data_IF_486648461486
#
_entry.id   IF_486648461486
#
_cell.length_a   1.000
_cell.length_b   1.000
_cell.length_c   1.000
_cell.angle_alpha   90.00
_cell.angle_beta   90.00
_cell.angle_gamma   90.00
#
_symmetry.space_group_name_H-M   'P 1'
#
loop_
_entity.id
_entity.type
_entity.pdbx_description
1 polymer ?
#
# COMPACT_ATOMS: atom_id res chain seq x y z
N UNK A 1 3.09 -11.07 -16.38
CA UNK A 1 3.30 -9.42 -15.74
C UNK A 1 4.57 -9.90 -14.72
N UNK A 2 4.94 -10.30 -14.21
CA UNK A 2 5.98 -10.31 -13.29
C UNK A 2 7.15 -10.14 -13.91
N UNK A 3 7.80 -11.09 -14.84
CA UNK A 3 8.60 -11.07 -15.60
C UNK A 3 8.93 -9.81 -16.71
N UNK A 4 7.80 -9.53 -17.45
CA UNK A 4 7.65 -7.89 -17.56
C UNK A 4 8.15 -6.58 -16.51
N UNK A 5 7.53 -6.72 -15.17
CA UNK A 5 8.24 -5.99 -14.64
C UNK A 5 9.86 -5.84 -13.41
N UNK A 6 10.36 -7.28 -13.43
CA UNK A 6 11.94 -7.52 -13.22
C UNK A 6 12.68 -7.31 -15.01
N UNK A 7 12.27 -7.39 -15.77
CA UNK A 7 13.09 -6.40 -16.97
C UNK A 7 12.38 -4.68 -17.14
N UNK A 8 12.19 -4.04 -16.20
CA UNK A 8 11.29 -2.78 -16.22
C UNK A 8 10.65 -2.39 -17.31
N UNK A 9 9.69 -3.38 -17.94
CA UNK A 9 8.94 -2.88 -18.76
C UNK A 9 7.29 -2.50 -18.30
N UNK A 10 7.27 -2.68 -17.12
CA UNK A 10 6.17 -2.29 -16.55
C UNK A 10 6.22 -2.39 -14.96
N UNK A 11 5.50 -1.35 -14.21
CA UNK A 11 5.55 -1.26 -12.76
C UNK A 11 4.40 -2.31 -11.98
N UNK A 12 4.66 -3.60 -10.94
CA UNK A 12 3.62 -4.00 -10.38
C UNK A 12 3.59 -3.55 -8.77
N UNK A 13 2.47 -3.25 -8.37
CA UNK A 13 2.55 -2.71 -7.46
C UNK A 13 1.81 -3.89 -6.15
N UNK A 14 1.85 -4.26 -4.98
CA UNK A 14 1.62 -5.05 -4.74
C UNK A 14 0.96 -4.06 -3.05
N UNK A 15 -0.43 -4.17 -2.50
CA UNK A 15 -0.76 -3.74 -1.89
C UNK A 15 -1.56 -4.61 -1.10
N UNK A 16 -0.93 -4.40 0.30
CA UNK A 16 -2.06 -5.28 1.15
C UNK A 16 -1.65 -4.59 2.54
N UNK A 17 -2.63 -5.10 3.66
CA UNK A 17 -2.37 -4.70 5.07
C UNK A 17 -1.76 -5.56 5.41
N UNK A 18 -1.18 -5.61 6.98
CA UNK A 18 -0.35 -6.47 7.77
C UNK A 18 -0.43 -5.94 9.06
N UNK A 19 -0.90 -6.91 9.64
CA UNK A 19 -1.49 -6.50 11.29
C UNK A 19 -0.52 -7.71 12.31
N UNK A 20 0.49 -6.54 13.21
CA UNK A 20 1.87 -7.50 14.31
C UNK A 20 1.12 -7.53 15.60
N UNK A 21 1.44 -8.23 16.35
CA UNK A 21 1.09 -7.86 17.69
C UNK A 21 2.32 -8.88 18.48
N UNK A 22 3.44 -7.58 19.07
CA UNK A 22 4.67 -8.45 19.51
C UNK A 22 4.05 -8.97 20.69
N UNK A 23 4.05 -10.07 20.68
CA UNK A 23 3.94 -11.95 21.17
C UNK A 23 4.98 -12.54 21.67
N UNK A 24 5.20 -12.88 23.08
CA UNK A 24 6.04 -14.16 23.00
C UNK A 24 5.58 -15.32 22.09
N UNK A 25 6.38 -16.14 21.51
CA UNK A 25 6.44 -16.86 20.62
C UNK A 25 5.97 -18.35 22.01
N UNK A 26 5.01 -18.81 21.68
CA UNK A 26 4.76 -19.96 23.06
C UNK A 26 5.54 -20.99 23.22
N UNK A 27 6.13 -21.37 22.03
CA UNK A 27 7.29 -22.42 21.37
C UNK A 27 8.17 -22.41 21.75
N UNK A 28 9.29 -21.16 21.83
CA UNK A 28 10.75 -21.05 21.67
C UNK A 28 10.51 -20.63 23.50
N UNK A 29 10.67 -21.35 24.31
CA UNK A 29 11.03 -21.00 25.98
C UNK A 29 12.38 -22.51 26.47
N UNK A 30 12.44 -21.85 27.54
CA UNK A 30 13.53 -22.79 28.24
C UNK A 30 13.29 -22.95 29.48
N UNK A 31 13.23 -24.43 29.71
CA UNK A 31 13.26 -24.48 31.42
C UNK A 31 14.01 -25.54 31.63
N UNK A 32 14.69 -25.82 33.17
CA UNK A 32 15.69 -26.52 33.74
C UNK A 32 14.99 -27.90 33.72
N UNK A 33 15.98 -29.00 33.56
CA UNK A 33 16.04 -30.10 32.96
C UNK A 33 14.93 -30.84 34.17
N UNK A 34 14.22 -31.48 34.56
CA UNK A 34 13.18 -31.87 34.73
C UNK A 34 11.66 -30.95 35.46
N UNK A 35 12.08 -29.55 34.52
CA UNK A 35 10.82 -28.65 34.99
C UNK A 35 9.91 -28.18 33.41
N UNK A 36 8.77 -28.09 33.73
CA UNK A 36 7.84 -27.78 32.32
C UNK A 36 7.86 -26.41 32.46
N UNK A 37 8.28 -26.18 30.80
CA UNK A 37 8.56 -24.66 30.78
C UNK A 37 6.88 -24.22 30.14
N UNK A 38 6.51 -23.09 31.21
CA UNK A 38 4.95 -22.63 30.69
C UNK A 38 5.28 -20.85 30.28
N UNK A 39 4.94 -20.62 29.07
CA UNK A 39 4.83 -19.18 28.53
C UNK A 39 3.74 -18.83 28.92
N UNK A 40 3.30 -18.03 29.30
CA UNK A 40 1.54 -17.19 29.80
C UNK A 40 1.59 -17.15 27.99
N UNK A 41 0.08 -16.98 28.06
CA UNK A 41 -0.77 -16.35 26.87
C UNK A 41 -0.88 -14.80 26.72
N UNK A 42 0.25 -14.38 26.18
CA UNK A 42 -0.07 -13.15 25.95
C UNK A 42 -1.22 -11.99 25.27
N UNK A 43 -1.80 -11.49 26.32
CA UNK A 43 -3.29 -10.65 25.55
C UNK A 43 -2.60 -9.90 24.26
N UNK A 44 -3.39 -10.08 22.87
CA UNK A 44 -2.81 -9.17 21.64
C UNK A 44 -3.97 -8.16 21.95
N UNK A 45 -4.85 -7.90 22.51
CA UNK A 45 -5.85 -6.98 22.41
C UNK A 45 -5.02 -5.27 22.79
N UNK A 46 -5.43 -4.28 21.92
CA UNK A 46 -4.86 -2.88 21.95
C UNK A 46 -3.07 -2.71 22.00
N UNK A 47 -2.73 -3.76 21.64
CA UNK A 47 -0.84 -4.34 21.44
C UNK A 47 -0.89 -4.38 19.83
N UNK A 48 -1.92 -4.65 18.65
CA UNK A 48 -2.02 -4.68 17.71
C UNK A 48 -0.89 -3.28 16.93
N UNK A 49 -0.03 -3.40 16.24
CA UNK A 49 -0.05 -2.32 15.09
C UNK A 49 -0.56 -2.64 13.67
N UNK A 50 -1.03 -1.70 13.14
CA UNK A 50 -1.58 -2.29 12.05
C UNK A 50 -1.05 -1.03 10.56
N UNK A 51 -0.46 -1.85 9.86
CA UNK A 51 0.48 -1.30 8.71
C UNK A 51 0.01 -1.33 7.47
N UNK A 52 -0.35 -0.35 6.85
CA UNK A 52 -0.57 -0.61 5.03
C UNK A 52 0.87 -0.10 4.46
N UNK A 53 1.16 -1.07 3.42
CA UNK A 53 2.15 -1.50 2.74
C UNK A 53 1.72 -1.27 1.04
N UNK A 54 2.72 -0.85 0.30
CA UNK A 54 3.39 -1.12 -1.19
C UNK A 54 4.13 -1.57 -1.24
N UNK A 55 4.81 -2.70 -2.23
CA UNK A 55 5.47 -3.30 -2.71
C UNK A 55 5.65 -2.64 -4.21
N UNK A 56 6.82 -2.24 -4.59
CA UNK A 56 6.81 -1.97 -6.34
C UNK A 56 7.93 -2.58 -6.12
N UNK A 57 7.78 -3.29 -7.90
CA UNK A 57 8.59 -3.82 -8.76
C UNK A 57 8.39 -3.35 -10.25
N UNK A 58 9.66 -3.00 -10.77
CA UNK A 58 9.79 -2.21 -12.22
C UNK A 58 11.11 -1.09 -12.63
N UNK A 59 11.47 -1.08 -11.82
CA UNK A 59 12.44 0.06 -11.52
C UNK A 59 13.79 -0.82 -9.97
N UNK A 60 14.22 0.49 -9.36
CA UNK A 60 14.38 0.03 -7.92
C UNK A 60 13.40 -0.45 -6.72
N UNK A 61 13.72 -1.83 -6.25
CA UNK A 61 12.63 -2.11 -5.32
C UNK A 61 12.35 -0.98 -4.17
N UNK A 62 11.16 -0.34 -4.26
CA UNK A 62 10.83 0.53 -3.43
C UNK A 62 9.64 -0.25 -2.16
N UNK A 63 9.78 0.30 -0.91
CA UNK A 63 8.79 -0.35 -0.20
C UNK A 63 7.92 1.17 1.07
N UNK A 64 6.83 1.42 -0.02
CA UNK A 64 5.80 2.72 1.25
C UNK A 64 5.25 1.56 1.95
N UNK A 65 5.24 2.30 3.31
CA UNK A 65 4.22 1.83 4.10
C UNK A 65 3.91 3.22 5.06
N UNK A 66 2.72 2.71 5.75
CA UNK A 66 2.30 3.79 7.33
C UNK A 66 1.45 2.81 8.04
N UNK A 67 2.26 3.49 9.05
CA UNK A 67 1.36 2.91 10.65
C UNK A 67 0.17 3.28 10.45
N UNK A 68 -0.78 2.67 10.60
CA UNK A 68 -2.16 2.77 11.10
C UNK A 68 -2.73 2.78 12.34
N UNK A 69 -3.34 4.09 13.43
CA UNK A 69 -3.52 3.81 14.64
C UNK A 69 -5.18 3.35 14.71
N UNK A 70 -5.12 1.66 14.64
CA UNK A 70 -6.56 1.14 15.17
C UNK A 70 -6.78 0.29 13.98
N UNK A 71 -7.98 0.39 13.06
CA UNK A 71 -8.42 -0.61 11.91
C UNK A 71 -8.03 0.52 10.58
N UNK A 72 -7.60 -0.28 9.96
CA UNK A 72 -7.67 0.37 8.40
C UNK A 72 -8.91 0.13 7.80
N UNK A 73 -9.22 1.56 7.12
CA UNK A 73 -10.55 1.63 6.53
C UNK A 73 -10.29 2.24 5.43
N UNK A 74 -11.29 2.54 4.19
CA UNK A 74 -11.10 2.98 2.94
C UNK A 74 -10.78 3.95 3.36
N UNK A 75 -11.06 5.17 3.95
CA UNK A 75 -10.77 6.65 3.83
C UNK A 75 -8.62 6.82 4.01
N UNK A 76 -8.31 5.69 5.09
CA UNK A 76 -7.16 5.43 5.42
C UNK A 76 -6.36 5.03 4.28
N UNK A 77 -6.78 3.82 3.60
CA UNK A 77 -6.57 3.48 2.08
C UNK A 77 -6.57 4.47 0.96
N UNK A 78 -7.77 4.75 1.02
CA UNK A 78 -7.83 6.11 -0.54
C UNK A 78 -6.74 7.16 -0.41
N UNK A 79 -6.29 7.92 1.49
CA UNK A 79 -5.08 8.84 1.05
C UNK A 79 -4.14 7.84 1.30
N UNK A 80 -3.41 6.91 1.87
CA UNK A 80 -2.92 6.29 1.50
C UNK A 80 -2.15 6.15 -0.23
N UNK A 81 -3.28 5.78 -0.85
CA UNK A 81 -2.97 5.54 -2.52
C UNK A 81 -3.03 6.93 -2.61
N UNK A 82 -3.50 7.72 -2.74
CA UNK A 82 -3.62 9.13 -3.38
C UNK A 82 -2.33 9.78 -2.90
N UNK A 83 -1.83 9.60 -1.73
CA UNK A 83 -0.89 10.90 -0.93
C UNK A 83 0.32 10.41 -1.45
N UNK A 84 0.59 9.33 -0.44
CA UNK A 84 1.58 8.38 -0.62
C UNK A 84 2.26 7.44 -2.29
N UNK A 85 1.62 6.77 -2.41
CA UNK A 85 1.50 6.20 -3.54
C UNK A 85 1.61 6.82 -5.36
N UNK A 86 1.00 8.00 -5.23
CA UNK A 86 0.80 8.59 -6.25
C UNK A 86 1.01 9.93 -6.02
N UNK A 87 1.54 10.79 -5.03
CA UNK A 87 2.20 11.74 -4.60
C UNK A 87 0.99 13.07 -4.43
N UNK A 88 -0.21 12.46 -4.73
CA UNK A 88 -1.52 13.67 -4.96
C UNK A 88 -1.19 14.63 -3.79
N UNK A 89 -1.37 15.69 -3.56
CA UNK A 89 -0.96 16.26 -2.07
C UNK A 89 -2.26 16.71 -1.35
N UNK A 90 -3.65 16.60 -2.66
CA UNK A 90 -4.58 16.75 -2.10
C UNK A 90 -5.33 15.78 -2.16
N UNK A 91 -4.79 14.54 -1.68
CA UNK A 91 -5.72 13.55 -2.11
C UNK A 91 -6.84 13.05 -2.48
N UNK A 92 -7.84 12.28 -2.11
CA UNK A 92 -8.84 12.17 -3.30
C UNK A 92 -9.85 13.39 -3.78
N UNK A 93 -9.83 14.39 -3.11
CA UNK A 93 -10.63 15.28 -3.86
C UNK A 93 -9.15 15.81 -5.21
N UNK A 94 -8.59 15.44 -5.44
CA UNK A 94 -7.37 15.88 -6.69
C UNK A 94 -7.90 14.97 -7.97
N UNK A 95 -8.43 13.44 -7.37
CA UNK A 95 -8.74 12.37 -8.25
C UNK A 95 -9.91 12.81 -8.78
N UNK A 96 -10.86 13.87 -8.51
CA UNK A 96 -12.14 13.95 -9.07
C UNK A 96 -11.85 15.51 -9.68
N UNK A 97 -11.18 16.04 -9.48
CA UNK A 97 -10.78 17.37 -10.14
C UNK A 97 -10.31 16.61 -11.43
N UNK A 98 -9.04 15.81 -11.45
CA UNK A 98 -8.65 15.02 -12.75
C UNK A 98 -9.69 14.53 -13.81
N UNK A 99 -10.86 14.23 -13.25
CA UNK A 99 -11.73 13.41 -13.72
C UNK A 99 -12.80 14.50 -14.76
N UNK A 100 -13.11 15.08 -14.04
CA UNK A 100 -13.60 16.39 -14.63
C UNK A 100 -12.91 17.43 -15.56
N UNK A 101 -11.43 16.82 -15.90
CA UNK A 101 -10.29 17.53 -16.79
C UNK A 101 -9.86 18.72 -16.23
N UNK A 102 -10.46 19.18 -15.08
CA UNK A 102 -9.88 20.69 -14.10
C UNK A 102 -9.08 20.20 -13.68
N UNK A 103 -7.92 20.98 -13.88
CA UNK A 103 -6.78 21.08 -13.45
C UNK A 103 -5.53 20.54 -13.81
N UNK A 104 -5.04 19.98 -15.07
CA UNK A 104 -4.01 19.81 -15.86
C UNK A 104 -2.76 20.45 -15.39
N UNK A 105 -3.16 22.00 -15.19
CA UNK A 105 -2.14 22.97 -15.01
C UNK A 105 -1.47 23.28 -13.74
N UNK A 106 -2.29 22.65 -12.99
CA UNK A 106 -2.07 22.42 -11.13
C UNK A 106 -1.77 21.26 -10.77
N UNK A 107 -1.99 20.08 -11.38
CA UNK A 107 -1.50 18.66 -11.09
C UNK A 107 -0.40 18.60 -10.78
N UNK A 108 0.23 17.89 -9.83
CA UNK A 108 2.16 17.53 -10.21
C UNK A 108 1.47 16.06 -11.04
N UNK A 109 1.51 16.34 -12.34
CA UNK A 109 1.23 15.20 -13.43
C UNK A 109 1.91 14.47 -13.10
N UNK A 110 1.31 12.77 -12.23
CA UNK A 110 2.11 11.93 -12.26
C UNK A 110 2.52 10.82 -13.04
N UNK A 111 3.79 11.11 -13.82
CA UNK A 111 3.81 10.76 -14.61
C UNK A 111 4.93 9.77 -15.13
N UNK A 112 4.10 8.33 -15.40
CA UNK A 112 4.65 7.13 -14.87
C UNK A 112 4.80 6.65 -16.02
N UNK A 113 6.09 6.43 -16.19
CA UNK A 113 6.93 6.53 -17.44
C UNK A 113 6.69 5.22 -18.48
N UNK A 114 6.14 4.35 -17.33
CA UNK A 114 5.88 2.65 -17.75
C UNK A 114 4.66 2.32 -17.23
N UNK A 115 3.70 1.41 -17.84
CA UNK A 115 2.32 0.66 -18.21
C UNK A 115 2.50 0.25 -16.31
N UNK A 116 1.26 0.09 -15.44
CA UNK A 116 1.26 -0.47 -14.13
C UNK A 116 0.20 -0.88 -13.81
N UNK A 117 0.45 -2.03 -12.82
CA UNK A 117 -0.29 -3.10 -12.47
C UNK A 117 -0.72 -3.04 -10.73
N UNK A 118 -1.75 -2.40 -10.76
CA UNK A 118 -1.89 -3.12 -8.98
C UNK A 118 -2.42 -3.68 -8.63
N UNK A 119 -1.91 -4.84 -7.62
CA UNK A 119 -2.51 -5.85 -6.83
C UNK A 119 -3.29 -6.17 -5.67
N UNK A 120 -4.32 -5.77 -4.96
CA UNK A 120 -4.57 -5.38 -4.01
C UNK A 120 -5.93 -7.40 -3.67
N UNK A 121 -6.01 -7.79 -2.44
CA UNK A 121 -6.93 -8.18 -2.13
C UNK A 121 -8.42 -7.69 -2.50
N UNK A 122 -8.95 -8.46 -2.12
CA UNK A 122 -10.88 -7.96 -2.42
C UNK A 122 -10.92 -8.11 -0.91
N UNK A 123 -10.38 -7.96 -0.14
CA UNK A 123 -10.77 -7.48 0.87
C UNK A 123 -10.53 -6.08 1.81
N UNK A 124 -9.37 -5.48 1.25
CA UNK A 124 -8.61 -4.34 1.40
C UNK A 124 -9.36 -3.36 1.24
N UNK A 125 -10.65 -3.16 0.49
CA UNK A 125 -10.43 -1.73 0.29
C UNK A 125 -12.40 -1.74 -0.41
N UNK A 126 -13.16 -0.39 -0.04
CA UNK A 126 -13.93 -0.24 -0.69
C UNK A 126 -13.93 0.14 -2.15
N UNK A 127 -14.86 0.63 -2.57
CA UNK A 127 -14.96 0.87 -3.87
C UNK A 127 -14.60 1.93 -4.44
N UNK A 128 -14.16 3.09 -3.61
CA UNK A 128 -13.41 4.20 -3.87
C UNK A 128 -12.07 4.37 -4.00
N UNK A 129 -11.92 3.55 -3.28
CA UNK A 129 -10.66 3.25 -3.30
C UNK A 129 -10.03 2.22 -4.79
N UNK A 130 -10.73 1.40 -4.89
CA UNK A 130 -10.88 0.58 -6.29
C UNK A 130 -10.60 1.45 -7.58
N UNK A 131 -11.77 2.29 -7.53
CA UNK A 131 -12.01 3.60 -8.31
C UNK A 131 -10.60 3.95 -8.44
N UNK A 132 -10.03 4.85 -7.09
CA UNK A 132 -8.59 5.38 -7.26
C UNK A 132 -7.84 5.03 -7.72
N UNK A 133 -7.57 3.79 -7.47
CA UNK A 133 -6.19 2.49 -8.44
C UNK A 133 -6.41 2.27 -9.73
N UNK A 134 -7.85 2.69 -10.10
CA UNK A 134 -7.89 2.29 -11.75
C UNK A 134 -7.72 3.64 -12.22
N UNK A 135 -7.98 4.50 -11.73
CA UNK A 135 -7.49 5.97 -12.03
C UNK A 135 -6.02 6.29 -12.06
N UNK A 136 -5.75 6.43 -11.08
CA UNK A 136 -3.99 5.80 -10.95
C UNK A 136 -3.33 5.43 -11.75
N UNK A 137 -3.67 3.92 -12.07
CA UNK A 137 -3.47 2.96 -13.18
C UNK A 137 -3.54 3.43 -14.64
N UNK A 138 -4.35 4.43 -14.82
CA UNK A 138 -4.72 4.84 -16.46
C UNK A 138 -4.41 6.59 -16.72
N UNK A 139 -3.75 7.16 -15.80
CA UNK A 139 -2.98 8.53 -16.07
C UNK A 139 -1.86 8.31 -17.55
N UNK A 140 -2.34 8.81 -18.21
CA UNK A 140 -1.46 8.56 -19.69
C UNK A 140 -0.27 9.52 -19.28
N UNK A 141 0.76 8.98 -19.85
CA UNK A 141 2.44 9.35 -20.49
C UNK A 141 1.71 10.75 -21.34
N UNK A 142 1.68 11.92 -20.88
CA UNK A 142 2.44 12.81 -21.81
C UNK A 142 3.55 13.16 -22.25
N UNK A 143 4.24 12.52 -23.18
CA UNK A 143 5.73 12.38 -23.64
C UNK A 143 6.61 14.07 -23.90
N UNK A 144 7.09 14.22 -23.46
CA UNK A 144 8.22 14.83 -23.17
C UNK A 144 8.69 14.87 -24.52
N UNK A 145 8.59 15.60 -25.69
CA UNK A 145 9.22 16.14 -26.78
C UNK A 145 10.32 16.55 -26.59
N UNK A 146 11.73 15.58 -26.72
CA UNK A 146 13.17 16.44 -27.27
C UNK A 146 13.08 16.27 -28.83
#
# INVERSE_FOLDING_TARGET
MRQAAHAGERDLIFLDESGFAPTMPTGYTWSRIGRRAVAPREDIRNRRVNVLGARIIGGEPELLWQRASGKIDGEMLLDFVCVRLAGLGGGAAVLDLAADGLGVDTMPVFERHRPCTVVLDNASGPLPSIAALIRIARIPLQGRTR
#
